data_IF_197134407910
#
_entry.id   IF_197134407910
#
_cell.length_a   1.000
_cell.length_b   1.000
_cell.length_c   1.000
_cell.angle_alpha   90.00
_cell.angle_beta   90.00
_cell.angle_gamma   90.00
#
_symmetry.space_group_name_H-M   'P 1'
#
loop_
_entity.id
_entity.type
_entity.pdbx_description
1 polymer ?
#
# COMPACT_ATOMS: atom_id res chain seq x y z
N UNK A 1 -17.65 -5.69 13.84
CA UNK A 1 -18.62 -5.63 12.86
C UNK A 1 -18.01 -4.88 11.42
N UNK A 2 -17.63 -3.73 11.70
CA UNK A 2 -16.96 -2.75 11.04
C UNK A 2 -15.60 -3.51 9.94
N UNK A 3 -14.77 -3.88 11.06
CA UNK A 3 -13.72 -4.67 10.05
C UNK A 3 -14.49 -5.78 9.01
N UNK A 4 -14.97 -6.89 9.29
CA UNK A 4 -15.96 -7.15 8.20
C UNK A 4 -16.14 -6.39 7.06
N UNK A 5 -16.88 -5.77 7.40
CA UNK A 5 -17.18 -4.41 6.10
C UNK A 5 -16.49 -4.13 5.35
N UNK A 6 -15.10 -3.40 6.17
CA UNK A 6 -14.12 -3.36 5.33
C UNK A 6 -13.18 -4.54 4.96
N UNK A 7 -12.97 -5.54 5.18
CA UNK A 7 -12.64 -6.95 4.42
C UNK A 7 -13.53 -7.07 2.85
N UNK A 8 -14.86 -7.18 3.04
CA UNK A 8 -15.22 -6.86 1.92
C UNK A 8 -15.03 -6.08 1.05
N UNK A 9 -15.31 -4.82 1.43
CA UNK A 9 -14.74 -3.62 0.43
C UNK A 9 -13.23 -3.84 -0.23
N UNK A 10 -11.87 -4.18 0.70
CA UNK A 10 -10.96 -4.99 0.11
C UNK A 10 -10.64 -5.83 -0.90
N UNK A 11 -11.37 -6.69 -0.85
CA UNK A 11 -11.96 -7.63 -0.87
C UNK A 11 -12.45 -7.61 -2.79
N UNK A 12 -13.53 -6.77 -2.22
CA UNK A 12 -14.42 -6.36 -3.55
C UNK A 12 -12.93 -5.41 -4.51
N UNK A 13 -12.37 -4.45 -4.16
CA UNK A 13 -11.37 -3.80 -4.92
C UNK A 13 -10.41 -4.16 -5.51
N UNK A 14 -9.14 -5.04 -4.82
CA UNK A 14 -8.59 -6.21 -5.09
C UNK A 14 -8.93 -7.40 -5.71
N UNK A 15 -10.04 -8.24 -5.48
CA UNK A 15 -9.83 -9.39 -5.96
C UNK A 15 -9.49 -10.58 -5.11
N UNK A 16 -8.89 -10.02 -3.78
CA UNK A 16 -7.85 -10.52 -2.90
C UNK A 16 -8.69 -11.06 -1.81
N UNK A 17 -8.33 -12.47 -1.18
CA UNK A 17 -8.84 -12.54 0.27
C UNK A 17 -7.97 -11.48 1.28
N UNK A 18 -8.42 -10.98 2.10
CA UNK A 18 -7.79 -9.85 2.91
C UNK A 18 -7.05 -11.03 4.27
N UNK A 19 -6.24 -10.44 4.91
CA UNK A 19 -5.70 -10.92 6.16
C UNK A 19 -5.93 -10.27 7.43
N UNK A 20 -6.36 -10.34 8.25
CA UNK A 20 -6.50 -9.81 9.80
C UNK A 20 -5.26 -9.45 10.16
N UNK A 21 -5.13 -7.72 10.93
CA UNK A 21 -3.80 -7.81 11.58
C UNK A 21 -4.57 -7.63 13.17
N UNK A 22 -4.23 -8.70 13.59
CA UNK A 22 -3.83 -8.85 15.45
C UNK A 22 -3.05 -8.01 16.03
N UNK A 23 -3.29 -7.29 17.17
CA UNK A 23 -3.01 -6.83 18.62
C UNK A 23 -1.50 -7.55 18.65
N UNK A 24 -0.32 -6.69 18.99
CA UNK A 24 0.39 -7.19 19.68
C UNK A 24 0.61 -7.02 21.44
N UNK A 25 -0.41 -6.04 21.61
CA UNK A 25 -0.14 -5.81 22.79
C UNK A 25 -1.77 -4.82 23.07
N UNK A 26 -1.53 -4.32 24.48
CA UNK A 26 -3.15 -4.20 25.13
C UNK A 26 -2.78 -2.55 25.57
N UNK A 27 -3.79 -1.59 24.75
CA UNK A 27 -3.30 -0.54 24.71
C UNK A 27 -4.85 0.55 25.01
N UNK A 28 -5.23 1.08 26.49
CA UNK A 28 -6.17 1.53 26.74
C UNK A 28 -7.31 2.68 26.29
N UNK A 29 -6.10 3.25 25.55
CA UNK A 29 -6.86 4.84 25.19
C UNK A 29 -7.21 4.07 24.43
N UNK A 30 -6.52 3.66 22.92
CA UNK A 30 -6.99 2.69 21.68
C UNK A 30 -8.11 1.95 21.78
N UNK A 31 -8.37 1.52 23.04
CA UNK A 31 -9.27 0.04 23.43
C UNK A 31 -9.16 -0.64 23.11
N UNK A 32 -8.14 -1.41 22.80
CA UNK A 32 -7.57 -2.67 22.37
C UNK A 32 -6.66 -3.83 23.26
N UNK A 33 -7.23 -5.04 23.17
CA UNK A 33 -6.78 -5.48 23.91
C UNK A 33 -5.52 -6.40 22.94
N UNK A 34 -4.56 -7.20 23.50
CA UNK A 34 -3.59 -8.13 22.98
C UNK A 34 -4.47 -9.21 22.20
N UNK A 35 -4.19 -9.45 21.14
CA UNK A 35 -5.04 -10.97 20.57
C UNK A 35 -6.24 -10.28 19.62
N UNK A 36 -6.77 -8.99 19.67
CA UNK A 36 -7.70 -8.32 19.18
C UNK A 36 -7.64 -8.19 17.67
N UNK A 37 -8.30 -8.47 16.96
CA UNK A 37 -8.60 -8.16 15.10
C UNK A 37 -8.47 -6.40 15.26
N UNK A 38 -7.63 -5.77 14.87
CA UNK A 38 -7.76 -4.26 14.30
C UNK A 38 -8.11 -4.01 13.36
N UNK A 39 -7.53 -4.40 12.01
CA UNK A 39 -7.35 -4.03 10.65
C UNK A 39 -7.26 -5.03 9.89
N UNK A 40 -6.90 -4.67 8.50
CA UNK A 40 -7.32 -5.77 7.45
C UNK A 40 -6.19 -5.32 6.49
N UNK A 41 -5.24 -6.36 5.58
CA UNK A 41 -4.58 -5.60 4.72
C UNK A 41 -4.64 -6.66 3.54
N UNK A 42 -4.24 -6.26 2.26
CA UNK A 42 -3.67 -7.42 0.84
C UNK A 42 -2.39 -6.80 0.50
N UNK A 43 -1.30 -7.41 -0.01
CA UNK A 43 -0.33 -7.30 -0.65
C UNK A 43 -0.84 -7.83 -1.55
N UNK A 44 -0.54 -6.62 -3.06
CA UNK A 44 -0.48 -7.15 -4.48
C UNK A 44 1.27 -7.44 -4.74
N UNK A 45 1.10 -7.93 -6.42
CA UNK A 45 2.11 -8.10 -6.68
C UNK A 45 1.66 -8.57 -8.41
N UNK A 46 2.84 -8.01 -8.72
CA UNK A 46 3.06 -8.37 -10.29
C UNK A 46 1.89 -7.45 -11.05
N UNK A 47 1.36 -7.95 -12.05
CA UNK A 47 -0.03 -7.82 -12.74
C UNK A 47 -1.13 -6.81 -12.16
N UNK A 48 -1.44 -7.94 -10.93
CA UNK A 48 -2.62 -7.01 -10.47
C UNK A 48 -2.00 -5.87 -9.24
N UNK A 49 -0.99 -6.00 -8.93
CA UNK A 49 -0.26 -4.64 -8.60
C UNK A 49 -0.58 -3.12 -9.32
N UNK A 50 -0.02 -3.70 -10.43
CA UNK A 50 0.00 -2.63 -11.14
C UNK A 50 -1.47 -2.11 -11.65
N UNK A 51 -1.93 -2.74 -12.27
CA UNK A 51 -3.44 -2.42 -12.57
C UNK A 51 -4.09 -1.90 -11.00
N UNK A 52 -4.13 -2.16 -9.83
CA UNK A 52 -4.53 -1.36 -9.12
C UNK A 52 -3.71 -0.01 -8.75
N UNK A 53 -2.54 0.17 -8.84
CA UNK A 53 -1.86 0.92 -8.57
C UNK A 53 -2.09 2.63 -9.71
N UNK A 54 -2.69 1.51 -10.93
CA UNK A 54 -2.91 2.90 -11.92
C UNK A 54 -4.39 3.42 -11.35
N UNK A 55 -5.31 2.38 -11.06
CA UNK A 55 -6.41 2.93 -10.37
C UNK A 55 -6.28 3.70 -9.19
N UNK A 56 -5.46 3.61 -8.12
CA UNK A 56 -5.46 4.48 -6.87
C UNK A 56 -4.35 5.70 -7.35
N UNK A 57 -3.84 5.69 -8.16
CA UNK A 57 -2.80 7.29 -8.71
C UNK A 57 -3.84 8.14 -9.27
N UNK A 58 -4.87 7.03 -10.42
CA UNK A 58 -5.87 8.18 -11.05
C UNK A 58 -6.86 9.03 -9.67
N UNK A 59 -7.26 7.84 -8.57
CA UNK A 59 -8.11 8.84 -7.86
C UNK A 59 -7.66 9.94 -7.03
N UNK A 60 -6.24 10.24 -7.20
CA UNK A 60 -5.49 11.27 -6.16
C UNK A 60 -4.92 11.88 -7.41
N UNK A 61 -5.57 12.29 -8.83
CA UNK A 61 -5.06 12.89 -9.18
C UNK A 61 -3.93 12.74 -9.96
N UNK A 62 -3.22 12.28 -10.07
CA UNK A 62 -1.72 11.64 -10.63
C UNK A 62 -0.94 12.20 -9.87
N UNK A 63 -1.35 13.38 -8.69
CA UNK A 63 -0.05 13.69 -7.90
C UNK A 63 -0.06 13.04 -6.51
N UNK A 64 1.72 12.99 -6.38
CA UNK A 64 2.11 12.52 -5.32
C UNK A 64 3.20 14.07 -4.83
N UNK A 65 3.34 14.02 -3.56
CA UNK A 65 4.04 15.09 -2.96
C UNK A 65 5.70 14.41 -2.82
N UNK A 66 6.43 15.21 -2.46
CA UNK A 66 8.00 14.52 -2.78
C UNK A 66 8.51 14.21 -1.28
N UNK A 67 7.98 14.34 -0.06
CA UNK A 67 8.24 14.17 0.80
C UNK A 67 7.47 12.37 1.62
N UNK A 68 6.31 12.00 0.60
CA UNK A 68 5.98 10.42 0.74
C UNK A 68 6.56 9.47 0.14
N UNK A 69 7.75 9.77 -0.58
CA UNK A 69 9.22 9.07 -0.78
C UNK A 69 10.08 8.73 0.35
N UNK A 70 10.65 7.34 0.65
CA UNK A 70 11.77 7.49 1.50
C UNK A 70 13.22 7.50 0.53
N UNK A 71 13.79 7.16 2.06
CA UNK A 71 15.36 6.87 1.34
C UNK A 71 15.83 5.70 0.39
N UNK A 72 14.83 4.44 0.53
CA UNK A 72 14.84 3.00 0.03
C UNK A 72 14.30 3.14 -1.11
N UNK A 73 13.86 4.36 -1.74
CA UNK A 73 12.59 4.55 -3.01
C UNK A 73 10.98 4.13 -2.94
N UNK A 74 11.17 3.46 -1.60
CA UNK A 74 9.40 3.42 -1.46
C UNK A 74 8.82 4.79 -1.69
N UNK A 75 6.94 4.20 -1.83
CA UNK A 75 6.38 5.51 -1.43
C UNK A 75 4.96 4.90 -0.46
N UNK A 76 4.21 6.07 -0.09
CA UNK A 76 2.74 5.93 0.45
C UNK A 76 1.92 7.24 0.56
N UNK A 77 1.02 6.43 -0.22
CA UNK A 77 -0.06 7.38 -0.34
C UNK A 77 -1.78 7.25 0.39
N UNK A 78 -2.38 8.07 1.15
CA UNK A 78 -2.99 7.35 1.67
C UNK A 78 -4.25 7.86 0.59
N UNK A 79 -5.69 6.99 0.48
CA UNK A 79 -7.09 7.37 -0.24
C UNK A 79 -8.10 7.17 0.89
N UNK A 80 -8.51 8.26 0.79
CA UNK A 80 -9.90 9.23 1.74
C UNK A 80 -11.31 8.51 1.40
N UNK A 81 -11.35 8.04 0.46
CA UNK A 81 -12.83 7.18 0.23
C UNK A 81 -12.44 5.94 -1.08
N UNK A 82 -13.21 5.13 -0.47
CA UNK A 82 -13.10 4.00 -1.51
C UNK A 82 -13.71 3.97 -2.27
N UNK A 83 -14.88 4.75 -2.34
CA UNK A 83 -16.00 5.34 -3.82
C UNK A 83 -15.39 6.17 -4.83
N UNK A 84 -14.49 6.60 -4.60
CA UNK A 84 -13.62 7.39 -6.19
C UNK A 84 -12.75 6.55 -6.74
N UNK A 85 -13.20 4.70 -6.59
CA UNK A 85 -12.61 4.02 -7.22
C UNK A 85 -13.72 3.40 -8.47
N UNK A 86 -13.45 3.44 -9.77
CA UNK A 86 -14.19 3.11 -11.07
C UNK A 86 -15.37 1.61 -10.50
N UNK A 87 -16.10 1.47 -10.46
CA UNK A 87 -17.01 0.90 -10.53
C UNK A 87 -17.16 0.46 -8.87
N UNK A 88 -17.07 1.58 -7.54
CA UNK A 88 -17.29 0.75 -6.39
C UNK A 88 -18.78 2.07 -6.22
N UNK A 89 -20.05 1.35 -6.08
CA UNK A 89 -21.01 2.25 -5.29
C UNK A 89 -20.86 2.56 -4.30
N UNK A 90 -21.46 3.52 -3.56
CA UNK A 90 -21.55 3.80 -2.37
C UNK A 90 -22.89 2.72 -1.93
N UNK A 91 -22.71 2.17 -0.62
CA UNK A 91 -23.46 1.26 0.40
C UNK A 91 -23.57 1.68 1.14
N UNK A 92 -24.74 1.94 1.83
CA UNK A 92 -25.35 2.48 3.11
C UNK A 92 -24.60 1.71 4.18
N UNK A 93 -24.84 0.19 3.70
CA UNK A 93 -24.53 -0.91 4.93
C UNK A 93 -23.36 -1.07 5.20
N UNK A 94 -22.49 -0.64 4.32
CA UNK A 94 -20.91 -0.86 4.72
C UNK A 94 -19.99 0.23 5.01
N UNK A 95 -20.73 1.70 4.83
CA UNK A 95 -20.06 2.96 4.95
C UNK A 95 -19.17 3.07 4.41
N UNK A 96 -18.11 4.51 4.33
CA UNK A 96 -17.15 4.94 3.72
C UNK A 96 -16.09 4.70 4.64
N UNK A 97 -15.52 4.30 3.76
CA UNK A 97 -13.57 3.66 4.20
C UNK A 97 -12.54 4.17 3.24
N UNK A 98 -11.48 4.93 3.78
CA UNK A 98 -10.32 5.08 3.46
C UNK A 98 -9.43 3.78 3.27
N UNK A 99 -8.18 4.03 3.08
CA UNK A 99 -7.10 3.02 2.98
C UNK A 99 -5.39 3.95 2.70
N UNK A 100 -4.74 3.11 3.16
CA UNK A 100 -3.00 3.51 3.13
C UNK A 100 -2.67 2.44 2.03
N UNK A 101 -1.86 3.27 0.81
CA UNK A 101 -1.22 2.20 -0.42
C UNK A 101 -0.10 2.64 -0.05
N UNK A 102 0.42 1.42 0.54
CA UNK A 102 2.00 1.26 0.40
C UNK A 102 2.92 0.81 -1.03
N UNK A 103 3.69 1.02 -1.39
CA UNK A 103 4.39 1.14 -2.72
C UNK A 103 5.95 0.73 -2.66
N UNK A 104 6.34 -0.89 -2.39
CA UNK A 104 7.70 -1.26 -2.38
C UNK A 104 8.39 -1.01 -3.46
N UNK A 105 9.44 -0.64 -3.82
CA UNK A 105 10.48 -0.40 -5.03
C UNK A 105 11.25 -1.53 -4.89
N UNK A 106 11.81 -2.39 -5.78
CA UNK A 106 12.86 -3.53 -5.32
C UNK A 106 13.76 -3.60 -6.82
N UNK A 107 15.09 -3.45 -6.82
CA UNK A 107 15.85 -3.89 -7.94
C UNK A 107 15.65 -5.61 -8.06
N UNK A 108 16.32 -6.19 -9.08
CA UNK A 108 16.60 -7.66 -9.08
C UNK A 108 17.48 -7.77 -8.85
N UNK A 109 17.94 -8.50 -7.91
CA UNK A 109 18.76 -8.78 -6.99
C UNK A 109 18.65 -9.07 -5.64
N UNK A 110 17.42 -7.97 -5.01
CA UNK A 110 16.99 -8.37 -3.60
C UNK A 110 16.66 -9.09 -2.85
N UNK A 111 16.27 -10.53 -3.73
CA UNK A 111 16.38 -11.95 -3.11
C UNK A 111 17.72 -12.49 -1.88
N UNK A 112 18.99 -11.73 -2.46
CA UNK A 112 19.98 -12.13 -1.84
C UNK A 112 19.90 -11.79 -0.38
N UNK A 113 19.49 -10.74 0.38
CA UNK A 113 18.55 -10.23 1.90
C UNK A 113 17.61 -11.29 2.40
N UNK A 114 16.59 -11.72 1.80
CA UNK A 114 15.75 -12.62 1.56
C UNK A 114 15.55 -14.19 2.18
N UNK A 115 16.70 -14.79 1.18
CA UNK A 115 16.93 -16.19 0.98
C UNK A 115 17.29 -16.46 2.36
N UNK A 116 17.23 -18.08 2.54
CA UNK A 116 17.89 -18.91 4.12
C UNK A 116 19.73 -18.85 3.57
N UNK A 117 19.63 -19.54 2.81
CA UNK A 117 21.13 -19.78 2.10
C UNK A 117 22.12 -18.60 1.14
N UNK A 118 22.84 -18.74 1.69
CA UNK A 118 24.17 -17.43 1.73
C UNK A 118 23.03 -16.05 1.78
N UNK A 119 22.85 -15.48 2.70
CA UNK A 119 22.42 -14.46 2.95
C UNK A 119 23.48 -13.30 3.23
N UNK A 120 22.95 -12.17 2.17
CA UNK A 120 24.07 -10.90 2.59
C UNK A 120 23.14 -9.87 2.36
N UNK A 121 24.05 -8.72 2.90
CA UNK A 121 23.28 -7.18 2.91
C UNK A 121 23.02 -6.95 1.58
N UNK A 122 22.05 -6.04 1.01
CA UNK A 122 22.01 -5.50 -0.34
C UNK A 122 23.59 -3.92 -0.44
N UNK A 123 24.75 -3.88 -1.24
CA UNK A 123 25.10 -3.18 -1.30
C UNK A 123 24.43 -1.76 -1.91
N UNK A 124 25.01 -0.43 -1.24
CA UNK A 124 24.46 0.73 -0.98
C UNK A 124 24.21 1.17 -3.15
N UNK A 125 25.29 1.11 -3.28
CA UNK A 125 25.10 1.35 -4.64
C UNK A 125 23.99 0.11 -5.98
N UNK A 126 23.38 -1.01 -5.10
CA UNK A 126 22.58 -1.32 -5.83
C UNK A 126 21.34 -0.98 -5.05
N UNK A 127 20.83 -0.21 -4.13
CA UNK A 127 19.81 0.43 -3.66
C UNK A 127 19.38 1.34 -4.33
N UNK A 128 18.19 1.48 -4.29
CA UNK A 128 17.23 2.87 -5.18
C UNK A 128 17.31 3.84 -4.50
N UNK A 129 17.69 4.79 -5.14
CA UNK A 129 17.16 6.69 -4.29
C UNK A 129 16.00 7.26 -4.55
N UNK A 130 15.77 8.07 -3.53
CA UNK A 130 14.28 8.65 -3.68
C UNK A 130 14.44 9.13 -5.19
N UNK A 131 14.87 10.00 -6.02
CA UNK A 131 15.81 10.38 -6.99
C UNK A 131 15.14 9.47 -8.08
N UNK A 132 15.62 8.39 -8.05
CA UNK A 132 15.62 7.32 -9.16
C UNK A 132 13.81 6.91 -9.09
N UNK A 133 13.49 6.77 -7.58
CA UNK A 133 12.11 6.33 -7.67
C UNK A 133 11.33 7.44 -8.12
N UNK A 134 11.40 8.73 -7.89
CA UNK A 134 10.52 9.46 -8.26
C UNK A 134 10.22 9.61 -10.11
N UNK A 135 11.45 9.65 -10.82
CA UNK A 135 11.57 9.66 -11.59
C UNK A 135 11.47 8.30 -12.53
N UNK A 136 10.91 7.16 -11.77
CA UNK A 136 10.20 6.36 -12.50
C UNK A 136 8.86 6.27 -12.58
N UNK A 137 8.26 6.67 -11.01
CA UNK A 137 6.89 6.91 -11.37
C UNK A 137 6.34 7.82 -12.01
N UNK A 138 6.85 9.21 -12.14
CA UNK A 138 6.41 10.01 -13.10
C UNK A 138 6.58 9.57 -14.30
N UNK A 139 7.69 8.30 -14.94
CA UNK A 139 7.87 7.90 -16.09
C UNK A 139 6.69 6.58 -16.62
N UNK A 140 6.53 5.88 -15.46
CA UNK A 140 6.10 5.15 -15.74
C UNK A 140 3.99 5.42 -15.69
N UNK A 141 4.19 6.23 -14.56
CA UNK A 141 2.28 6.37 -14.04
C UNK A 141 1.68 7.50 -14.67
N UNK A 142 3.10 8.37 -15.20
CA UNK A 142 2.61 9.92 -15.55
C UNK A 142 2.20 10.99 -14.05
N UNK A 143 2.92 10.66 -12.97
CA UNK A 143 2.45 11.23 -11.79
C UNK A 143 3.27 12.90 -11.75
N UNK A 144 3.10 13.56 -11.02
CA UNK A 144 3.09 14.65 -10.66
C UNK A 144 3.80 14.95 -9.43
N UNK A 145 5.25 15.20 -9.37
CA UNK A 145 5.61 15.25 -8.18
C UNK A 145 5.66 16.59 -7.84
N UNK A 146 5.21 16.95 -6.56
CA UNK A 146 4.76 17.94 -6.20
C UNK A 146 5.73 18.18 -4.65
N UNK A 147 6.16 19.29 -4.96
CA UNK A 147 7.38 19.48 -3.72
C UNK A 147 6.72 19.77 -2.28
#
# INVERSE_FOLDING_TARGET
ERLRKAEKVIEMLTGQKPIQTISKGTNRDLGIRKGMPIGCKVTLRRDKAMDFLKKALWVRDHKLPAWSFDEEGNFSFGITEHTDFEGMKYDPEIGIFGMDVNVTLERNGYRIKKRKLRKAKIPENHRITAEEAMAFVTKEFNVEVVE
#
